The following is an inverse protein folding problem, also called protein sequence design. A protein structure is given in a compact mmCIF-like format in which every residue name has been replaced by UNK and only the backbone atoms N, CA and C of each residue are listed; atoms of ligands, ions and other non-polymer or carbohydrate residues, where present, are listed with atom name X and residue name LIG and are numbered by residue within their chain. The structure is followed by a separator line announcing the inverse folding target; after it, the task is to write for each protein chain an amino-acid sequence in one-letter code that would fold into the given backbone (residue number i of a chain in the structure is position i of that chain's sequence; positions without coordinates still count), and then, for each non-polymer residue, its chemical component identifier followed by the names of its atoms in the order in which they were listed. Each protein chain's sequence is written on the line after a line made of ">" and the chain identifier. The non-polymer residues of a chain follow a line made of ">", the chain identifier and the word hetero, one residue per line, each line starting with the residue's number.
data_IF_410670542312
#
_entry.id   IF_410670542312
#
_cell.length_a   1.000
_cell.length_b   1.000
_cell.length_c   1.000
_cell.angle_alpha   90.00
_cell.angle_beta   90.00
_cell.angle_gamma   90.00
#
_symmetry.space_group_name_H-M   'P 1'
#
loop_
_entity.id
_entity.type
_entity.pdbx_description
1 polymer ?
#
# COMPACT_ATOMS: atom_id res chain seq x y z
N UNK A 1 9.99 8.37 -4.93
CA UNK A 1 8.66 7.73 -4.95
C UNK A 1 7.83 8.90 -4.55
N UNK A 2 6.80 8.71 -4.82
CA UNK A 2 5.14 9.19 -4.73
C UNK A 2 4.43 8.44 -3.65
N UNK A 3 3.86 9.02 -2.66
CA UNK A 3 2.65 8.36 -1.67
C UNK A 3 2.18 9.26 -1.88
N UNK A 4 0.57 8.56 -1.50
CA UNK A 4 -0.97 9.61 -2.04
C UNK A 4 -2.08 9.12 -0.84
N UNK A 5 -2.64 10.17 -0.68
CA UNK A 5 -4.58 9.61 -0.41
C UNK A 5 -5.56 10.13 -1.39
N UNK A 6 -5.65 8.79 -1.52
CA UNK A 6 -6.96 9.16 -2.83
C UNK A 6 -8.55 8.67 -1.89
N UNK A 7 -9.49 9.40 -2.38
CA UNK A 7 -10.97 9.87 -1.61
C UNK A 7 -11.35 7.99 -2.02
N UNK A 8 -12.55 8.08 -1.05
CA UNK A 8 -13.07 6.86 -1.15
C UNK A 8 -14.52 7.24 -1.74
N UNK A 9 -14.29 8.37 -2.28
CA UNK A 9 -15.97 9.04 -2.96
C UNK A 9 -15.31 8.83 -4.32
N UNK A 10 -16.10 7.81 -5.21
CA UNK A 10 -15.67 7.56 -6.93
C UNK A 10 -15.47 8.95 -7.60
N UNK A 11 -16.71 9.81 -7.26
CA UNK A 11 -16.61 10.89 -8.05
C UNK A 11 -15.87 12.06 -7.84
N UNK A 12 -15.20 12.04 -6.77
CA UNK A 12 -14.40 12.97 -6.11
C UNK A 12 -12.69 12.04 -6.57
N UNK A 13 -12.49 10.91 -6.71
CA UNK A 13 -11.30 10.55 -7.36
C UNK A 13 -11.19 10.55 -8.77
N UNK A 14 -11.96 10.53 -9.65
CA UNK A 14 -11.72 11.13 -11.01
C UNK A 14 -11.35 12.15 -11.25
N UNK A 15 -11.00 13.14 -10.04
CA UNK A 15 -10.98 14.53 -10.19
C UNK A 15 -9.54 14.17 -9.57
N UNK A 16 -9.18 14.01 -8.45
CA UNK A 16 -8.14 14.00 -7.93
C UNK A 16 -7.04 12.98 -8.83
N UNK A 17 -7.77 11.72 -9.54
CA UNK A 17 -6.86 11.08 -10.35
C UNK A 17 -5.85 11.47 -11.50
N UNK A 18 -6.60 13.04 -12.18
CA UNK A 18 -6.29 13.98 -12.70
C UNK A 18 -4.62 14.67 -11.94
N UNK A 19 -4.79 15.28 -10.87
CA UNK A 19 -4.22 16.26 -9.91
C UNK A 19 -3.06 15.02 -10.06
N UNK A 20 -3.24 13.61 -9.86
CA UNK A 20 -1.95 13.26 -8.91
C UNK A 20 -1.23 12.49 -10.29
N UNK A 21 -2.01 12.58 -11.56
CA UNK A 21 -1.41 12.32 -12.63
C UNK A 21 -0.37 13.60 -13.19
N UNK A 22 -0.94 15.11 -13.20
CA UNK A 22 -0.03 15.97 -12.83
C UNK A 22 1.06 16.19 -11.65
N UNK A 23 0.48 15.86 -10.63
CA UNK A 23 2.09 15.82 -9.48
C UNK A 23 2.91 14.79 -10.29
N UNK A 24 2.81 13.67 -10.29
CA UNK A 24 3.74 12.40 -11.09
C UNK A 24 4.89 13.13 -12.24
N UNK A 25 3.84 13.66 -13.12
CA UNK A 25 4.83 13.98 -14.02
C UNK A 25 5.39 15.24 -14.32
N UNK A 26 4.95 16.11 -12.94
CA UNK A 26 5.90 17.45 -12.68
C UNK A 26 7.45 16.85 -11.62
N UNK A 27 6.56 15.90 -10.65
CA UNK A 27 7.66 15.92 -9.82
C UNK A 27 8.73 14.88 -10.61
N UNK A 28 8.16 13.94 -11.75
CA UNK A 28 9.24 12.54 -12.39
C UNK A 28 9.41 11.78 -11.44
N UNK A 29 8.26 11.37 -11.01
CA UNK A 29 8.33 9.89 -9.76
C UNK A 29 8.30 8.50 -10.93
N UNK A 30 9.29 8.05 -10.02
CA UNK A 30 9.76 6.71 -10.53
C UNK A 30 8.99 5.75 -10.32
N UNK A 31 8.66 5.74 -9.01
CA UNK A 31 7.98 4.89 -8.58
C UNK A 31 6.80 5.32 -7.58
N UNK A 32 5.51 4.89 -7.78
CA UNK A 32 4.08 5.09 -7.19
C UNK A 32 3.85 4.07 -6.20
N UNK A 33 3.09 4.65 -4.82
CA UNK A 33 2.21 3.70 -4.19
C UNK A 33 0.84 4.20 -3.99
N UNK A 34 0.24 3.72 -4.36
CA UNK A 34 -1.17 3.53 -4.13
C UNK A 34 -1.77 3.04 -3.00
N UNK A 35 -3.12 3.56 -2.38
CA UNK A 35 -3.85 3.36 -1.28
C UNK A 35 -4.29 1.72 -1.81
N UNK A 36 -4.88 0.61 -0.61
CA UNK A 36 -5.32 -1.04 -0.94
C UNK A 36 -6.79 -0.12 -1.44
N UNK A 37 -7.33 -1.30 -2.74
CA UNK A 37 -8.08 -1.69 -3.44
C UNK A 37 -8.68 0.02 -3.78
N UNK A 38 -7.82 0.96 -4.35
CA UNK A 38 -8.89 2.67 -4.20
C UNK A 38 -9.81 2.85 -5.30
N UNK A 39 -10.10 1.90 -6.48
CA UNK A 39 -11.20 2.11 -7.35
C UNK A 39 -12.29 1.57 -7.08
N UNK A 40 -12.78 1.63 -5.98
CA UNK A 40 -14.24 0.89 -5.40
C UNK A 40 -14.07 1.78 -4.12
N UNK A 41 -15.61 2.55 -3.57
CA UNK A 41 -15.87 2.84 -2.54
C UNK A 41 -15.83 1.30 -1.62
N UNK A 42 -15.46 1.60 -0.11
CA UNK A 42 -15.07 0.54 0.54
C UNK A 42 -16.24 -0.35 1.04
N UNK A 43 -16.25 -1.37 0.89
CA UNK A 43 -17.57 -2.53 0.33
C UNK A 43 -17.49 -3.43 2.03
N UNK A 44 -15.96 -3.75 2.24
CA UNK A 44 -16.12 -4.79 3.50
C UNK A 44 -16.50 -4.30 4.46
N UNK A 45 -17.03 -3.38 5.00
CA UNK A 45 -17.45 -2.74 6.23
C UNK A 45 -18.60 -3.72 6.41
N UNK A 46 -19.51 -4.37 5.67
CA UNK A 46 -19.87 -5.32 6.48
C UNK A 46 -19.44 -6.97 6.65
N UNK A 47 -20.06 -7.54 7.57
CA UNK A 47 -19.62 -9.17 7.60
C UNK A 47 -20.69 -10.08 6.43
N UNK A 48 -21.73 -9.19 5.89
CA UNK A 48 -21.83 -9.88 4.86
C UNK A 48 -21.30 -10.07 3.89
N UNK A 49 -21.24 -10.96 3.14
CA UNK A 49 -20.98 -11.14 1.90
C UNK A 49 -21.72 -10.98 0.71
N UNK A 50 -21.49 -10.14 -0.41
CA UNK A 50 -22.58 -10.35 -1.54
C UNK A 50 -21.59 -10.18 -2.66
N UNK A 51 -21.99 -11.25 -3.78
CA UNK A 51 -21.05 -11.81 -4.78
C UNK A 51 -20.93 -10.34 -5.72
N UNK A 52 -22.12 -9.75 -6.08
CA UNK A 52 -22.66 -9.06 -6.96
C UNK A 52 -21.53 -7.43 -6.99
N UNK A 53 -21.27 -7.01 -5.36
CA UNK A 53 -20.51 -5.96 -4.81
C UNK A 53 -19.28 -6.74 -5.14
N UNK A 54 -18.60 -7.63 -4.99
CA UNK A 54 -17.19 -8.04 -5.44
C UNK A 54 -16.84 -7.83 -6.89
N UNK A 55 -17.76 -8.52 -7.70
CA UNK A 55 -17.86 -8.71 -9.06
C UNK A 55 -17.62 -7.10 -9.59
N UNK A 56 -18.30 -6.47 -8.74
CA UNK A 56 -18.39 -4.65 -8.71
C UNK A 56 -17.45 -4.15 -8.73
N UNK A 57 -16.61 -4.30 -7.83
CA UNK A 57 -15.50 -3.90 -7.40
C UNK A 57 -14.07 -4.84 -8.05
N UNK A 58 -14.19 -5.74 -8.28
CA UNK A 58 -13.04 -6.18 -9.45
C UNK A 58 -13.43 -5.28 -10.64
N UNK A 59 -14.71 -5.71 -11.02
CA UNK A 59 -14.54 -4.44 -12.75
C UNK A 59 -14.10 -3.13 -12.74
N UNK A 60 -14.70 -2.64 -11.65
CA UNK A 60 -13.84 -1.23 -11.37
C UNK A 60 -12.52 -1.34 -11.24
N UNK A 61 -11.65 -2.15 -10.78
CA UNK A 61 -10.41 -2.07 -10.70
C UNK A 61 -10.00 -2.85 -11.96
N UNK A 62 -10.24 -3.74 -12.73
CA UNK A 62 -9.93 -3.53 -13.93
C UNK A 62 -10.01 -2.59 -15.35
N UNK A 63 -11.36 -1.83 -14.90
CA UNK A 63 -11.71 -0.64 -15.67
C UNK A 63 -9.94 0.20 -15.47
N UNK A 64 -9.75 0.52 -13.98
CA UNK A 64 -8.61 1.46 -13.82
C UNK A 64 -7.32 0.71 -13.82
N UNK A 65 -6.74 -0.09 -14.33
CA UNK A 65 -5.41 -0.78 -14.55
C UNK A 65 -5.53 -0.29 -15.99
N UNK A 66 -5.89 0.00 -16.89
CA UNK A 66 -5.97 0.66 -18.05
C UNK A 66 -5.12 2.28 -17.64
N UNK A 67 -6.09 2.74 -17.13
CA UNK A 67 -5.71 4.09 -16.56
C UNK A 67 -3.93 4.30 -15.83
N UNK A 68 -4.01 3.32 -15.22
CA UNK A 68 -2.25 2.99 -14.48
C UNK A 68 -1.56 3.51 -15.34
N UNK A 69 -1.54 3.29 -16.62
CA UNK A 69 -0.61 2.59 -17.43
C UNK A 69 -0.24 4.43 -18.14
N UNK A 70 -1.57 5.22 -17.94
CA UNK A 70 -1.04 6.43 -18.54
C UNK A 70 -0.57 7.35 -17.38
N UNK A 71 0.02 6.61 -16.47
CA UNK A 71 0.81 7.34 -15.38
C UNK A 71 2.34 6.94 -15.81
N UNK A 72 2.86 8.26 -15.87
CA UNK A 72 4.20 8.24 -16.59
C UNK A 72 5.37 7.92 -15.66
N UNK A 73 4.78 7.37 -14.22
CA UNK A 73 5.95 6.36 -13.59
C UNK A 73 6.60 5.17 -14.61
N UNK A 74 7.83 4.60 -14.20
CA UNK A 74 8.43 3.43 -14.51
C UNK A 74 7.73 2.13 -13.39
N UNK A 75 7.20 2.37 -12.25
CA UNK A 75 6.57 1.41 -11.23
C UNK A 75 5.75 2.17 -10.66
N UNK A 76 4.77 1.30 -10.42
CA UNK A 76 3.39 1.49 -9.92
C UNK A 76 2.61 0.38 -8.98
N UNK A 77 3.19 0.78 -7.70
CA UNK A 77 2.39 -0.60 -6.45
C UNK A 77 1.65 -0.27 -5.73
N UNK A 78 0.45 -0.85 -5.52
CA UNK A 78 -0.82 -0.80 -5.07
C UNK A 78 -1.20 -2.52 -4.95
N UNK A 79 -2.75 -2.37 -4.09
CA UNK A 79 -3.12 -3.83 -4.10
C UNK A 79 -4.93 -4.03 -4.71
N UNK A 80 -5.37 -4.79 -5.36
CA UNK A 80 -6.31 -4.96 -6.10
C UNK A 80 -7.29 -5.96 -5.78
N UNK A 81 -8.73 -6.41 -5.65
CA UNK A 81 -9.35 -7.33 -5.54
C UNK A 81 -9.25 -7.81 -6.84
N UNK A 82 -9.10 -9.05 -6.63
CA UNK A 82 -8.82 -10.46 -7.52
C UNK A 82 -9.44 -11.36 -7.48
N UNK A 83 -9.61 -12.47 -8.55
CA UNK A 83 -10.39 -13.65 -8.15
C UNK A 83 -9.24 -14.83 -9.35
N UNK A 84 -8.62 -15.83 -7.71
CA UNK A 84 -7.34 -16.64 -8.32
C UNK A 84 -7.80 -17.91 -7.90
N UNK A 85 -7.94 -19.18 -8.96
CA UNK A 85 -8.40 -20.13 -9.02
C UNK A 85 -9.87 -20.35 -8.16
N UNK A 86 -10.80 -19.51 -8.12
CA UNK A 86 -11.97 -19.37 -7.80
C UNK A 86 -12.23 -18.52 -6.56
N UNK A 87 -10.76 -18.29 -5.83
CA UNK A 87 -10.75 -17.73 -4.61
C UNK A 87 -10.64 -15.71 -4.58
N UNK A 88 -11.15 -15.22 -3.76
CA UNK A 88 -11.35 -14.32 -3.45
C UNK A 88 -10.17 -13.22 -2.88
N UNK A 89 -9.14 -13.04 -3.71
CA UNK A 89 -8.17 -12.00 -2.89
C UNK A 89 -8.03 -10.72 -2.59
N UNK A 90 -7.08 -10.16 -1.74
CA UNK A 90 -6.40 -9.10 -1.94
C UNK A 90 -4.68 -9.32 -1.83
N UNK A 91 -4.99 -8.76 -3.61
CA UNK A 91 -3.30 -9.08 -4.49
C UNK A 91 -2.84 -7.82 -4.57
N UNK A 92 -1.46 -7.89 -3.82
CA UNK A 92 -0.67 -6.66 -3.79
C UNK A 92 0.14 -6.65 -5.51
N UNK A 93 -0.02 -5.81 -6.10
CA UNK A 93 0.92 -6.17 -7.47
C UNK A 93 1.82 -4.53 -7.96
N UNK A 94 2.73 -5.28 -8.87
CA UNK A 94 3.98 -4.35 -9.73
C UNK A 94 3.26 -4.08 -10.63
N UNK A 95 3.11 -2.62 -11.41
CA UNK A 95 2.83 -2.95 -12.29
C UNK A 95 4.58 -2.03 -13.52
N UNK A 96 5.11 -2.99 -13.77
CA UNK A 96 6.45 -2.06 -14.17
C UNK A 96 6.50 -1.98 -15.41
N UNK A 97 6.79 -1.04 -16.23
CA UNK A 97 6.51 -1.03 -17.45
C UNK A 97 5.30 -1.27 -18.67
N UNK A 98 4.24 -0.97 -17.88
CA UNK A 98 2.91 -1.76 -18.05
C UNK A 98 2.89 -2.82 -18.11
N UNK A 99 3.48 -3.25 -17.41
CA UNK A 99 3.69 -5.24 -17.63
C UNK A 99 3.02 -5.03 -15.69
N UNK A 100 1.99 -5.95 -15.49
CA UNK A 100 1.28 -6.41 -14.26
C UNK A 100 1.89 -7.45 -13.75
N UNK A 101 2.45 -7.48 -12.64
CA UNK A 101 2.91 -8.50 -11.72
C UNK A 101 2.27 -8.77 -10.26
N UNK A 102 1.91 -10.09 -10.32
CA UNK A 102 1.16 -10.05 -9.23
C UNK A 102 2.56 -10.67 -8.04
N UNK A 103 2.44 -9.97 -7.21
CA UNK A 103 3.65 -9.47 -6.01
C UNK A 103 3.34 -10.49 -4.87
N UNK A 104 2.25 -10.26 -3.94
CA UNK A 104 1.90 -10.73 -2.95
C UNK A 104 0.19 -10.99 -2.75
N UNK A 105 0.16 -11.79 -1.91
CA UNK A 105 -1.65 -12.16 -1.52
C UNK A 105 -1.79 -12.12 -0.07
N UNK A 106 -2.69 -10.78 0.08
CA UNK A 106 -2.05 -10.70 1.54
C UNK A 106 -3.17 -11.81 2.41
N UNK A 107 -2.20 -12.04 3.40
CA UNK A 107 -2.40 -12.97 4.91
C UNK A 107 -2.76 -13.02 5.70
N UNK A 108 -3.12 -11.58 6.29
CA UNK A 108 -3.49 -11.34 7.80
C UNK A 108 -4.68 -10.03 7.58
N UNK A 109 -5.93 -10.60 7.42
CA UNK A 109 -7.02 -10.71 7.49
C UNK A 109 -7.97 -9.75 8.32
N UNK A 110 -7.91 -8.50 8.78
CA UNK A 110 -8.82 -8.21 9.96
C UNK A 110 -10.49 -9.12 9.63
N UNK A 111 -11.05 -9.08 10.92
CA UNK A 111 -12.72 -9.65 11.06
C UNK A 111 -12.88 -9.14 12.31
N UNK A 112 -13.14 -7.45 12.35
CA UNK A 112 -13.64 -6.91 13.05
C UNK A 112 -14.62 -5.32 12.19
N UNK A 113 -15.35 -4.78 13.02
CA UNK A 113 -16.70 -3.88 12.94
C UNK A 113 -15.77 -2.99 11.99
N UNK A 114 -16.39 -2.71 10.58
CA UNK A 114 -15.73 -1.96 9.30
C UNK A 114 -14.79 -2.24 8.54
N UNK A 115 -14.28 -3.72 8.73
CA UNK A 115 -12.86 -4.53 8.38
C UNK A 115 -13.25 -5.91 8.68
N UNK A 116 -14.46 -6.28 7.69
CA UNK A 116 -14.65 -7.60 7.79
C UNK A 116 -14.18 -8.70 6.91
N UNK A 117 -12.58 -7.73 5.99
CA UNK A 117 -11.96 -8.62 5.09
C UNK A 117 -12.23 -10.76 4.92
N UNK A 118 -12.04 -10.82 5.89
CA UNK A 118 -11.52 -12.62 6.28
C UNK A 118 -13.43 -13.13 6.37
N UNK A 119 -14.14 -12.48 5.98
CA UNK A 119 -15.48 -13.02 5.31
C UNK A 119 -14.80 -12.55 4.12
N UNK A 120 -14.88 -11.84 3.83
CA UNK A 120 -15.01 -11.37 1.83
C UNK A 120 -13.44 -11.75 1.29
N UNK A 121 -12.77 -12.05 1.57
CA UNK A 121 -11.20 -12.57 1.10
C UNK A 121 -11.35 -14.25 2.10
N UNK A 122 -10.49 -15.14 0.77
CA UNK A 122 -9.34 -16.13 0.90
C UNK A 122 -8.04 -15.24 1.87
N UNK A 123 -7.45 -16.31 2.69
CA UNK A 123 -5.88 -15.81 3.18
C UNK A 123 -4.76 -16.32 1.82
N UNK A 124 -4.21 -14.84 1.84
CA UNK A 124 -3.18 -15.60 0.84
C UNK A 124 -2.22 -17.02 1.37
N UNK A 125 -1.15 -17.03 0.47
CA UNK A 125 -0.31 -18.00 0.53
C UNK A 125 0.89 -18.19 1.84
N UNK A 126 0.70 -16.81 2.43
CA UNK A 126 1.51 -16.71 3.21
C UNK A 126 3.38 -16.74 3.04
N UNK A 127 3.20 -16.01 1.92
CA UNK A 127 4.96 -15.88 1.01
C UNK A 127 5.37 -14.53 1.07
N UNK A 128 5.87 -14.41 1.88
CA UNK A 128 6.26 -12.70 1.88
C UNK A 128 7.49 -12.73 1.52
N UNK A 129 7.79 -12.40 -0.34
CA UNK A 129 8.65 -12.41 -1.34
C UNK A 129 9.25 -11.31 -1.26
N UNK A 130 10.23 -10.67 -1.54
CA UNK A 130 10.76 -10.05 -2.25
C UNK A 130 10.82 -9.70 -3.97
N UNK A 131 10.33 -8.07 -4.34
CA UNK A 131 10.05 -8.39 -5.57
C UNK A 131 11.61 -7.27 -6.20
N UNK A 132 11.65 -7.35 -7.62
CA UNK A 132 12.53 -6.50 -7.89
C UNK A 132 11.73 -5.57 -8.95
N UNK A 133 12.12 -4.35 -8.42
CA UNK A 133 11.29 -3.17 -9.03
C UNK A 133 12.30 -2.28 -9.88
N UNK A 134 12.87 -3.22 -10.10
CA UNK A 134 13.90 -2.57 -11.59
C UNK A 134 14.60 -1.33 -10.49
N UNK A 135 14.61 -0.01 -9.68
CA UNK A 135 15.25 1.17 -9.25
C UNK A 135 15.35 0.13 -8.19
N UNK A 136 14.53 -0.48 -7.50
CA UNK A 136 14.20 -0.41 -5.67
C UNK A 136 13.71 -2.56 -5.50
N UNK A 137 14.60 -2.90 -4.71
CA UNK A 137 13.64 -4.24 -3.96
C UNK A 137 12.44 -3.72 -3.13
N UNK A 138 11.24 -4.78 -3.10
CA UNK A 138 10.11 -4.51 -2.65
C UNK A 138 9.81 -5.17 -1.47
N UNK A 139 9.12 -5.44 -0.58
CA UNK A 139 8.30 -6.52 0.05
C UNK A 139 7.08 -5.64 0.16
N UNK A 140 5.71 -6.71 0.25
CA UNK A 140 4.55 -5.83 0.56
C UNK A 140 4.26 -6.10 2.21
N UNK A 141 3.34 -5.46 2.71
CA UNK A 141 2.87 -5.29 3.79
C UNK A 141 1.29 -4.72 3.83
N UNK A 142 0.31 -5.46 3.12
CA UNK A 142 -1.15 -4.57 3.18
C UNK A 142 -1.50 -4.41 4.24
N UNK A 143 -2.04 -2.96 4.61
CA UNK A 143 -2.65 -2.73 5.49
C UNK A 143 -2.27 -3.37 6.88
N UNK A 144 -3.29 -4.29 7.66
CA UNK A 144 -2.86 -5.10 9.12
C UNK A 144 -1.44 -5.95 8.84
N UNK A 145 -0.98 -6.04 7.69
CA UNK A 145 -0.05 -6.87 7.52
C UNK A 145 1.17 -5.53 8.02
N UNK A 146 0.86 -4.27 8.35
CA UNK A 146 2.05 -3.87 8.58
C UNK A 146 2.43 -4.06 10.15
N UNK A 147 1.67 -4.43 10.96
CA UNK A 147 1.78 -5.05 12.27
C UNK A 147 2.36 -6.52 12.50
N UNK A 148 2.88 -7.19 11.25
CA UNK A 148 3.59 -8.43 11.31
C UNK A 148 5.20 -7.95 11.14
N UNK A 149 5.97 -7.23 12.47
CA UNK A 149 7.25 -7.12 12.46
C UNK A 149 8.31 -8.08 12.40
N UNK A 150 7.78 -9.41 11.93
CA UNK A 150 8.64 -10.46 11.69
C UNK A 150 8.64 -10.68 10.26
N UNK A 151 7.32 -10.11 9.29
CA UNK A 151 7.45 -10.27 8.15
C UNK A 151 8.60 -9.35 7.44
N UNK A 152 8.04 -7.76 8.24
CA UNK A 152 9.40 -6.58 7.89
C UNK A 152 10.48 -7.36 8.20
N UNK A 153 11.05 -7.71 9.22
CA UNK A 153 12.25 -8.48 9.56
C UNK A 153 12.71 -9.44 8.52
N UNK A 154 11.96 -10.24 8.00
CA UNK A 154 12.33 -11.06 6.68
C UNK A 154 12.43 -10.64 5.54
N UNK A 155 11.73 -9.46 5.33
CA UNK A 155 12.17 -8.57 4.02
C UNK A 155 13.34 -7.73 3.86
N UNK A 156 13.92 -7.43 4.90
CA UNK A 156 14.92 -6.91 5.56
C UNK A 156 16.30 -7.71 5.15
N UNK A 157 16.11 -8.94 5.87
CA UNK A 157 17.09 -10.20 5.71
C UNK A 157 17.03 -10.59 4.30
N UNK A 158 16.12 -10.61 3.64
CA UNK A 158 15.66 -11.01 2.10
C UNK A 158 16.39 -10.20 1.19
N UNK A 159 17.19 -8.60 1.94
CA UNK A 159 17.43 -7.61 0.75
C UNK A 159 16.88 -6.64 0.26
N UNK A 160 15.34 -6.81 0.86
CA UNK A 160 14.38 -5.72 0.48
C UNK A 160 14.96 -3.82 1.16
N UNK A 161 14.70 -3.12 -0.10
CA UNK A 161 14.87 -1.56 0.13
C UNK A 161 13.86 -0.77 0.89
N UNK A 162 12.70 -1.22 0.28
CA UNK A 162 11.23 -0.54 0.86
C UNK A 162 10.09 -2.25 1.27
N UNK A 163 9.79 -1.44 2.21
CA UNK A 163 8.26 -2.27 2.02
C UNK A 163 7.03 -1.39 2.03
N UNK A 164 6.22 -1.67 1.13
CA UNK A 164 5.13 -1.06 0.66
C UNK A 164 3.97 -1.30 1.13
N UNK A 165 3.00 -0.08 2.19
CA UNK A 165 1.83 -0.79 2.55
C UNK A 165 0.72 -0.21 1.78
N UNK A 166 0.29 -0.65 1.18
CA UNK A 166 -1.38 0.02 0.51
C UNK A 166 -2.02 0.03 2.24
N UNK A 167 -2.95 1.14 2.37
CA UNK A 167 -3.73 1.27 3.29
C UNK A 167 -5.54 1.08 3.26
N UNK A 168 -6.40 0.89 3.76
CA UNK A 168 -7.44 1.40 4.32
C UNK A 168 -7.76 1.69 5.87
N UNK A 169 -7.40 2.85 6.64
CA UNK A 169 -7.07 2.75 7.77
C UNK A 169 -7.97 3.61 8.19
N UNK A 170 -8.38 4.03 9.38
CA UNK A 170 -9.44 4.51 10.01
C UNK A 170 -8.08 6.10 10.75
N UNK A 171 -9.50 7.39 10.69
CA UNK A 171 -8.71 8.63 10.85
C UNK A 171 -8.28 8.49 12.45
N UNK A 172 -8.98 7.77 13.69
CA UNK A 172 -8.91 7.52 15.28
C UNK A 172 -8.36 6.57 15.38
N UNK A 173 -7.42 6.04 14.29
CA UNK A 173 -6.51 4.84 14.78
C UNK A 173 -4.54 5.35 13.75
N UNK A 174 -4.72 6.52 13.17
CA UNK A 174 -3.62 6.98 12.65
C UNK A 174 -2.61 6.97 13.17
N UNK A 175 -2.05 7.72 14.76
CA UNK A 175 -1.00 7.36 15.52
C UNK A 175 -0.22 5.81 15.65
N UNK A 176 -1.21 4.98 15.86
CA UNK A 176 -1.25 3.42 15.94
C UNK A 176 -0.13 2.76 14.82
N UNK A 177 -1.04 3.47 13.47
CA UNK A 177 -0.25 3.35 12.32
C UNK A 177 1.23 3.74 11.81
N UNK A 178 1.10 5.54 12.48
CA UNK A 178 2.55 5.62 12.54
C UNK A 178 3.85 4.86 13.64
N UNK A 179 3.28 4.83 14.48
CA UNK A 179 4.25 3.75 15.09
C UNK A 179 4.20 1.90 14.25
N UNK A 180 3.70 1.75 13.67
CA UNK A 180 3.77 0.57 13.15
C UNK A 180 4.62 0.69 12.09
N UNK A 181 4.62 1.94 10.80
CA UNK A 181 5.19 1.79 9.88
C UNK A 181 6.70 2.29 10.32
N UNK A 182 7.18 3.22 11.19
CA UNK A 182 8.31 3.29 12.11
C UNK A 182 9.45 1.55 12.14
N UNK A 183 8.05 1.13 12.94
CA UNK A 183 8.65 0.03 14.00
C UNK A 183 8.74 -0.92 12.79
N UNK A 184 8.54 -1.07 11.51
CA UNK A 184 8.96 -1.84 10.70
C UNK A 184 9.80 -1.60 9.45
N UNK A 185 10.16 -0.46 9.57
CA UNK A 185 11.24 0.67 9.06
C UNK A 185 12.43 0.12 9.87
N UNK A 186 12.53 0.30 10.91
CA UNK A 186 13.27 0.22 12.18
C UNK A 186 14.23 -1.35 12.21
N UNK A 187 12.83 -2.13 12.44
CA UNK A 187 13.36 -3.77 12.40
C UNK A 187 13.71 -4.21 11.01
N UNK A 188 13.43 -4.13 10.19
CA UNK A 188 13.73 -3.87 8.70
C UNK A 188 14.81 -3.55 7.65
N UNK A 189 15.37 -2.48 8.63
CA UNK A 189 16.51 -1.88 8.16
C UNK A 189 16.06 -0.94 6.54
N UNK A 190 14.42 -0.94 6.17
CA UNK A 190 13.86 -0.70 5.26
C UNK A 190 13.29 0.70 5.16
N UNK A 191 13.29 1.00 3.88
CA UNK A 191 11.85 2.41 3.84
C UNK A 191 10.53 1.83 4.10
N UNK A 192 9.85 2.40 4.60
CA UNK A 192 8.48 1.70 4.87
C UNK A 192 7.94 3.26 4.19
N UNK A 193 6.75 2.98 3.26
CA UNK A 193 6.02 3.62 2.65
C UNK A 193 4.88 3.42 2.62
N UNK A 194 3.69 4.40 3.01
CA UNK A 194 2.63 4.71 2.56
C UNK A 194 1.73 4.81 2.04
N UNK A 195 0.84 4.62 1.43
CA UNK A 195 -0.34 5.35 1.18
C UNK A 195 -1.93 4.75 1.49
N UNK A 196 -3.11 5.91 1.49
CA UNK A 196 -4.27 5.84 2.53
C UNK A 196 -5.37 6.22 1.36
N UNK A 197 -6.05 5.61 1.99
CA UNK A 197 -7.58 6.12 1.58
C UNK A 197 -8.00 7.23 2.63
N UNK A 198 -8.86 8.45 1.65
CA UNK A 198 -9.47 9.41 2.70
C UNK A 198 -10.88 9.67 2.10
N UNK A 199 -11.42 10.42 3.51
CA UNK A 199 -12.98 10.95 3.36
C UNK A 199 -13.70 9.48 4.37
N UNK A 200 -15.40 9.73 4.11
CA UNK A 200 -15.84 9.32 4.88
C UNK A 200 -17.19 8.22 3.96
N UNK A 201 -17.00 7.07 4.54
CA UNK A 201 -17.58 5.96 3.40
C UNK A 201 -19.32 6.40 4.10
N UNK A 202 -20.61 5.86 3.01
CA UNK A 202 -21.90 6.09 3.16
C UNK A 202 -22.50 5.65 4.71
N UNK A 203 -21.37 4.54 5.45
CA UNK A 203 -22.28 4.17 6.61
C UNK A 203 -21.10 4.37 7.54
N UNK A 204 -20.15 5.81 7.22
CA UNK A 204 -19.81 6.21 8.55
C UNK A 204 -18.64 5.70 8.77
N UNK A 205 -17.58 5.23 8.00
CA UNK A 205 -16.27 4.47 8.32
C UNK A 205 -15.34 6.03 7.84
N UNK A 206 -14.91 6.75 8.51
CA UNK A 206 -13.47 7.59 8.36
C UNK A 206 -12.46 7.20 8.13
N UNK A 207 -11.91 7.46 6.53
CA UNK A 207 -10.40 6.74 6.62
C UNK A 207 -9.72 8.33 6.75
N UNK A 208 -8.16 7.83 7.36
CA UNK A 208 -7.32 8.82 7.99
C UNK A 208 -6.28 9.21 7.18
N UNK A 209 -6.30 8.90 6.04
CA UNK A 209 -5.30 9.46 4.84
C UNK A 209 -4.18 9.78 5.56
N UNK A 210 -3.03 10.57 5.72
CA UNK A 210 -1.34 10.66 6.06
C UNK A 210 -0.77 9.19 5.20
N UNK A 211 -0.77 8.94 4.22
CA UNK A 211 0.67 8.43 3.45
C UNK A 211 1.45 9.12 3.90
N UNK A 212 2.56 8.19 4.31
CA UNK A 212 4.47 8.71 4.66
C UNK A 212 5.35 7.56 3.72
N UNK A 213 6.33 8.81 3.87
CA UNK A 213 7.91 7.95 3.75
C UNK A 213 8.40 7.97 4.98
N UNK A 214 9.33 6.49 5.53
CA UNK A 214 9.99 6.59 6.92
C UNK A 214 10.96 6.10 6.47
N UNK A 215 12.21 6.37 6.48
CA UNK A 215 13.51 6.11 6.28
C UNK A 215 14.01 5.00 7.19
N UNK A 216 15.10 3.84 6.78
CA UNK A 216 15.53 2.54 7.88
C UNK A 216 15.26 3.41 9.09
N UNK A 217 16.27 4.21 9.45
CA UNK A 217 16.01 4.73 11.28
C UNK A 217 14.86 5.01 11.75
N UNK A 218 13.62 4.80 11.20
CA UNK A 218 12.88 4.79 11.52
C UNK A 218 12.00 6.64 11.85
N UNK A 219 13.13 7.82 11.29
CA UNK A 219 12.69 9.55 11.17
C UNK A 219 12.14 9.38 9.91
N UNK A 220 10.80 9.99 10.21
CA UNK A 220 9.46 10.43 8.60
C UNK A 220 10.11 11.50 8.35
N UNK A 221 10.18 11.12 6.77
CA UNK A 221 10.89 11.75 5.87
C UNK A 221 9.87 12.92 5.25
N UNK A 222 8.66 12.13 5.30
CA UNK A 222 7.62 13.58 5.08
C UNK A 222 5.97 12.59 5.07
N UNK A 223 5.43 13.52 5.03
CA UNK A 223 3.51 12.63 5.20
C UNK A 223 2.71 13.35 4.29
N UNK A 224 1.65 12.52 3.74
CA UNK A 224 0.39 13.38 2.85
C UNK A 224 -0.63 14.41 4.01
N UNK A 225 -1.26 14.99 3.60
CA UNK A 225 -2.22 15.98 4.34
C UNK A 225 -3.52 16.20 3.95
N UNK A 226 -4.69 16.29 3.89
CA UNK A 226 -5.64 16.62 3.11
C UNK A 226 -5.42 17.64 1.82
N UNK A 227 -4.87 18.61 2.36
CA UNK A 227 -4.10 19.82 1.46
C UNK A 227 -3.55 19.32 0.98
N UNK A 228 -2.43 18.61 0.98
CA UNK A 228 -1.31 18.08 0.22
C UNK A 228 -1.28 16.48 0.13
N UNK A 229 -2.23 15.93 -0.36
CA UNK A 229 -2.67 14.49 -0.84
C UNK A 229 -1.39 13.64 -1.33
N UNK A 230 -0.63 14.33 -1.94
CA UNK A 230 0.70 13.51 -2.56
C UNK A 230 1.86 14.37 -2.50
N UNK A 231 2.96 13.29 -1.97
CA UNK A 231 3.88 13.63 -1.44
C UNK A 231 4.86 12.84 -2.29
N UNK A 232 6.21 13.58 -2.81
CA UNK A 232 7.12 13.02 -3.56
C UNK A 232 8.15 13.04 -2.85
N UNK A 233 9.31 12.26 -2.43
CA UNK A 233 10.77 11.86 -2.27
C UNK A 233 11.53 11.46 -2.51
N UNK A 234 12.89 12.08 -2.53
CA UNK A 234 13.76 11.07 -3.05
C UNK A 234 14.27 10.14 -2.47
N UNK A 235 14.86 8.87 -2.03
CA UNK A 235 14.71 7.44 -1.63
C UNK A 235 16.15 7.41 -2.18
N UNK A 236 16.98 7.02 -1.11
CA UNK A 236 18.61 6.76 -1.22
C UNK A 236 18.91 5.03 -0.86
N UNK A 237 18.65 4.42 -1.86
CA UNK A 237 18.60 2.74 -1.58
C UNK A 237 19.85 2.11 -0.86
N UNK A 238 20.85 2.58 -1.09
CA UNK A 238 22.05 2.42 -0.06
C UNK A 238 21.45 2.89 1.51
N UNK A 239 21.05 3.96 1.45
CA UNK A 239 20.39 3.72 3.08
C UNK A 239 20.18 2.30 3.41
N UNK A 240 19.53 2.22 2.97
CA UNK A 240 18.72 0.43 3.59
C UNK A 240 19.35 -0.43 3.67
N UNK A 241 20.87 -0.33 2.34
CA UNK A 241 21.59 -1.20 2.54
C UNK A 241 22.44 -1.07 3.66
N UNK A 242 23.27 -0.09 3.88
CA UNK A 242 23.92 0.40 5.15
C UNK A 242 23.05 0.28 6.42
N UNK A 243 21.90 0.08 6.50
CA UNK A 243 20.82 0.36 7.89
C UNK A 243 20.72 -1.34 8.15
N UNK A 244 21.05 -2.11 7.33
CA UNK A 244 20.89 -3.49 7.51
C UNK A 244 22.21 -3.88 8.40
N UNK A 245 22.93 -3.61 8.62
CA UNK A 245 24.54 -3.77 9.14
C UNK A 245 24.65 -2.89 10.50
N UNK A 246 23.91 -2.38 11.01
CA UNK A 246 23.58 -1.42 12.11
C UNK A 246 22.50 -1.86 12.85
N UNK A 247 23.13 -1.95 14.47
CA UNK A 247 22.21 -1.47 15.77
C UNK A 247 21.06 -1.05 15.63
N UNK A 248 19.58 -1.65 15.58
CA UNK A 248 19.52 -3.26 16.03
C UNK A 248 19.53 -4.10 14.90
N UNK A 249 19.57 -3.93 14.23
CA UNK A 249 18.93 -4.75 12.82
C UNK A 249 20.22 -5.90 13.08
N UNK A 250 21.77 -5.45 12.90
CA UNK A 250 22.73 -6.45 12.63
C UNK A 250 22.55 -7.69 13.94
N UNK A 251 22.22 -7.54 15.20
CA UNK A 251 22.00 -8.38 16.59
C UNK A 251 20.68 -9.53 15.85
N UNK A 252 19.68 -9.58 14.93
CA UNK A 252 19.13 -10.25 14.38
C UNK A 252 19.09 -10.84 13.27
N UNK A 253 20.02 -10.10 12.28
CA UNK A 253 20.01 -10.35 11.07
C UNK A 253 20.75 -12.10 10.74
#
# INVERSE_FOLDING_TARGET
>A
MTVCELSDDQAALESEWSDLVDHIEAARSEVVLLPEMPFHSWWMSTARVDGDVWNAAVASHEKWKVRLAKLRAPCILGSFPVVRAGQRINEGFLLENKRYVAMHEKHFLPNETGFWEAMWCSRGNGAFLVADAGVLSVGFLICTELWSFESARLYGKAGAHLVASPRSSLLATRERWHVAGRAAAIVGGVFSASSNRRGTTSDGIEFGGEGWIIDPDGKVLGMTTQNEPFLTIDIDTDHAVRAKGTYPRDVFM
#
